data_IF_346410246700
#
_entry.id   IF_346410246700
#
_cell.length_a   1.000
_cell.length_b   1.000
_cell.length_c   1.000
_cell.angle_alpha   90.00
_cell.angle_beta   90.00
_cell.angle_gamma   90.00
#
_symmetry.space_group_name_H-M   'P 1'
#
loop_
_entity.id
_entity.type
_entity.pdbx_description
1 polymer ?
#
# COMPACT_ATOMS: atom_id res chain seq x y z
N UNK A 1 4.58 -1.50 -12.47
CA UNK A 1 5.95 -2.03 -12.52
C UNK A 1 5.41 -2.32 -14.39
N UNK A 2 4.59 -3.81 -14.41
CA UNK A 2 4.41 -3.75 -15.57
C UNK A 2 4.01 -2.82 -16.99
N UNK A 3 2.95 -2.45 -16.05
CA UNK A 3 2.41 -0.84 -16.98
C UNK A 3 3.38 -0.22 -17.36
N UNK A 4 4.27 0.09 -17.04
CA UNK A 4 5.33 1.07 -16.76
C UNK A 4 7.00 0.76 -17.84
N UNK A 5 7.06 -0.48 -16.76
CA UNK A 5 8.47 -1.43 -17.50
C UNK A 5 8.43 -2.30 -18.66
N UNK A 6 7.56 -2.94 -18.82
CA UNK A 6 6.68 -3.43 -19.65
C UNK A 6 7.53 -4.21 -21.04
N UNK A 7 7.84 -2.83 -21.63
CA UNK A 7 8.61 -3.04 -23.14
C UNK A 7 9.97 -3.57 -22.66
N UNK A 8 10.62 -2.69 -21.43
CA UNK A 8 11.85 -3.26 -21.02
C UNK A 8 11.98 -4.59 -20.61
N UNK A 9 11.02 -5.11 -20.31
CA UNK A 9 11.21 -6.57 -19.92
C UNK A 9 10.57 -7.15 -21.22
N UNK A 10 10.68 -6.85 -22.39
CA UNK A 10 10.37 -7.44 -23.14
C UNK A 10 9.61 -7.78 -23.84
N UNK A 11 8.12 -7.61 -22.80
CA UNK A 11 6.65 -7.83 -23.24
C UNK A 11 6.65 -7.21 -24.94
N UNK A 12 5.73 -7.75 -25.68
CA UNK A 12 5.02 -7.34 -27.31
C UNK A 12 4.40 -5.88 -26.81
N UNK A 13 4.22 -5.06 -27.95
CA UNK A 13 3.55 -4.31 -27.32
C UNK A 13 1.68 -3.98 -27.67
N UNK A 14 1.28 -5.12 -28.17
CA UNK A 14 0.00 -6.02 -27.33
C UNK A 14 0.24 -6.23 -25.80
N UNK A 15 0.52 -6.48 -25.24
CA UNK A 15 0.83 -7.23 -24.02
C UNK A 15 1.10 -6.01 -22.80
N UNK A 16 1.75 -5.16 -23.83
CA UNK A 16 1.82 -3.60 -22.71
C UNK A 16 0.15 -2.68 -22.75
N UNK A 17 0.32 -2.49 -24.40
CA UNK A 17 -1.56 -2.26 -24.61
C UNK A 17 -2.60 -2.70 -23.13
N UNK A 18 -2.57 -4.23 -23.58
CA UNK A 18 -3.52 -4.61 -22.43
C UNK A 18 -3.21 -4.87 -21.59
N UNK A 19 -2.03 -4.72 -20.36
CA UNK A 19 -1.73 -4.65 -19.17
C UNK A 19 -2.13 -2.88 -18.92
N UNK A 20 -2.12 -2.05 -19.85
CA UNK A 20 -2.79 -0.56 -19.89
C UNK A 20 -4.23 -0.12 -19.45
N UNK A 21 -5.06 -1.30 -20.15
CA UNK A 21 -6.24 -1.70 -19.72
C UNK A 21 -6.66 -1.90 -18.96
N UNK A 22 -6.23 -3.12 -18.90
CA UNK A 22 -6.28 -3.70 -17.16
C UNK A 22 -5.99 -2.97 -16.12
N UNK A 23 -5.01 -2.52 -16.14
CA UNK A 23 -4.82 -1.71 -15.00
C UNK A 23 -5.96 -0.15 -15.24
N UNK A 24 -6.36 0.27 -15.84
CA UNK A 24 -7.27 1.18 -16.09
C UNK A 24 -8.63 1.39 -15.69
N UNK A 25 -9.06 -0.45 -15.90
CA UNK A 25 -9.98 -0.85 -15.82
C UNK A 25 -10.31 -1.07 -14.17
N UNK A 26 -9.23 -1.31 -13.07
CA UNK A 26 -8.67 -2.08 -12.21
C UNK A 26 -8.92 -0.38 -10.95
N UNK A 27 -8.43 0.49 -12.05
CA UNK A 27 -8.87 1.88 -11.01
C UNK A 27 -10.21 1.98 -11.21
N UNK A 28 -10.81 2.24 -12.41
CA UNK A 28 -12.32 2.08 -12.56
C UNK A 28 -13.36 1.36 -10.89
N UNK A 29 -12.55 0.07 -11.11
CA UNK A 29 -13.43 -0.74 -10.13
C UNK A 29 -13.29 -0.55 -8.98
N UNK A 30 -11.93 0.51 -8.83
CA UNK A 30 -12.12 0.94 -6.92
C UNK A 30 -13.16 1.92 -6.92
N UNK A 31 -13.35 3.22 -7.92
CA UNK A 31 -14.05 3.81 -8.07
C UNK A 31 -15.80 3.67 -7.85
N UNK A 32 -16.05 2.32 -8.31
CA UNK A 32 -17.26 1.52 -8.27
C UNK A 32 -17.61 1.31 -7.01
N UNK A 33 -16.43 0.26 -6.53
CA UNK A 33 -16.77 -0.09 -4.97
C UNK A 33 -16.98 0.78 -3.87
N UNK A 34 -16.17 1.66 -3.99
CA UNK A 34 -16.33 2.91 -2.85
C UNK A 34 -17.33 4.03 -3.16
N UNK A 35 -18.16 3.84 -4.35
CA UNK A 35 -19.11 4.51 -4.72
C UNK A 35 -20.31 3.80 -4.21
N UNK A 36 -19.99 2.56 -4.25
CA UNK A 36 -20.88 1.37 -3.75
C UNK A 36 -20.96 0.87 -1.88
N UNK A 37 -20.34 1.84 -1.83
CA UNK A 37 -20.25 1.79 0.04
C UNK A 37 -19.15 0.26 0.55
N UNK A 38 -18.62 -0.45 -0.67
CA UNK A 38 -17.82 -1.39 -0.36
C UNK A 38 -16.73 -1.49 0.38
N UNK A 39 -16.51 -1.96 1.44
CA UNK A 39 -14.98 -1.93 1.99
C UNK A 39 -14.03 -2.92 1.79
N UNK A 40 -12.80 -2.12 1.08
CA UNK A 40 -11.82 -2.46 -0.28
C UNK A 40 -10.59 -2.51 1.20
N UNK A 41 -9.53 -3.71 1.19
CA UNK A 41 -8.82 -4.08 1.51
C UNK A 41 -7.61 -3.61 0.74
N UNK A 42 -6.49 -3.15 1.12
CA UNK A 42 -5.36 -3.34 0.26
C UNK A 42 -4.35 -4.60 -0.31
N UNK A 43 -4.13 -5.18 -1.56
CA UNK A 43 -3.18 -6.29 -1.70
C UNK A 43 -2.89 -6.39 -2.97
N UNK A 44 -1.94 -6.43 -3.35
CA UNK A 44 -1.10 -6.37 -4.71
C UNK A 44 -0.76 -7.40 -5.40
N UNK A 45 -1.37 -9.11 -4.95
CA UNK A 45 -1.25 -9.91 -5.81
C UNK A 45 0.55 -10.33 -6.37
N UNK A 46 1.37 -9.63 -5.91
CA UNK A 46 2.85 -9.65 -6.62
C UNK A 46 3.48 -10.97 -6.59
N UNK A 47 3.72 -11.37 -7.72
CA UNK A 47 4.54 -12.62 -7.24
C UNK A 47 6.46 -12.42 -7.53
N UNK A 48 7.10 -13.28 -7.06
CA UNK A 48 8.39 -13.48 -6.89
C UNK A 48 9.42 -12.04 -7.06
N UNK A 49 9.62 -11.84 -7.89
CA UNK A 49 10.71 -10.77 -7.82
C UNK A 49 10.21 -9.16 -7.52
N UNK A 50 8.42 -9.26 -7.93
CA UNK A 50 7.92 -7.96 -7.72
C UNK A 50 7.60 -7.73 -6.39
N UNK A 51 8.10 -8.92 -5.44
CA UNK A 51 7.41 -8.65 -3.92
C UNK A 51 8.02 -7.05 -3.48
N UNK A 52 8.95 -6.56 -4.11
CA UNK A 52 9.97 -5.70 -3.84
C UNK A 52 8.96 -4.29 -4.12
N UNK A 53 8.17 -4.71 -4.52
CA UNK A 53 7.12 -3.23 -5.54
C UNK A 53 5.75 -3.19 -4.77
N UNK A 54 5.75 -3.40 -3.65
CA UNK A 54 4.79 -4.07 -3.06
C UNK A 54 3.60 -2.68 -2.70
N UNK A 55 4.76 -1.75 -2.03
CA UNK A 55 4.26 -0.30 -2.05
C UNK A 55 4.10 0.62 -2.81
N UNK A 56 4.23 0.61 -4.38
CA UNK A 56 3.57 0.89 -5.24
C UNK A 56 1.79 1.54 -5.34
N UNK A 57 1.82 -0.02 -4.80
CA UNK A 57 0.06 0.21 -4.77
C UNK A 57 -0.41 1.30 -4.00
N UNK A 58 -0.14 1.37 -3.30
CA UNK A 58 -0.20 3.27 -2.10
C UNK A 58 -0.80 4.13 -3.59
N UNK A 59 0.46 4.03 -3.76
CA UNK A 59 0.51 5.46 -5.16
C UNK A 59 -0.23 5.33 -6.35
N UNK A 60 -0.42 3.75 -6.96
CA UNK A 60 -1.44 3.38 -7.59
C UNK A 60 -3.11 4.00 -7.69
N UNK A 61 -3.45 3.66 -5.93
CA UNK A 61 -4.78 3.57 -5.67
C UNK A 61 -4.90 5.65 -5.29
N UNK A 62 -3.53 5.78 -4.83
CA UNK A 62 -3.91 7.37 -4.32
C UNK A 62 -4.36 7.99 -5.92
N UNK A 63 -3.96 7.48 -7.20
CA UNK A 63 -5.17 8.04 -8.06
C UNK A 63 -6.48 8.04 -8.09
N UNK A 64 -7.22 7.83 -7.55
CA UNK A 64 -8.47 7.10 -6.89
C UNK A 64 -9.34 7.49 -5.64
N UNK A 65 -8.31 7.14 -4.87
CA UNK A 65 -8.60 7.53 -3.49
C UNK A 65 -7.82 8.59 -2.57
N UNK A 66 -8.26 8.95 -1.59
CA UNK A 66 -7.21 10.09 -0.62
C UNK A 66 -6.25 9.05 -0.29
N UNK A 67 -5.43 9.60 0.42
CA UNK A 67 -4.51 9.63 1.10
C UNK A 67 -4.73 8.15 2.45
N UNK A 68 -6.01 8.94 3.22
CA UNK A 68 -6.75 8.30 4.39
C UNK A 68 -7.28 7.29 4.04
N UNK A 69 -7.89 7.07 3.01
CA UNK A 69 -8.30 5.95 2.43
C UNK A 69 -7.75 4.72 2.12
N UNK A 70 -6.58 5.22 1.26
CA UNK A 70 -5.31 4.20 1.10
C UNK A 70 -4.81 3.79 2.29
N UNK A 71 -4.63 4.74 3.04
CA UNK A 71 -4.00 3.83 4.73
C UNK A 71 -5.03 3.18 5.51
N UNK A 72 -6.02 3.50 5.54
CA UNK A 72 -7.10 2.99 5.99
C UNK A 72 -7.26 1.57 5.40
N UNK A 73 -7.50 1.27 3.63
CA UNK A 73 -7.50 0.32 3.38
C UNK A 73 -6.62 -0.99 3.33
N UNK A 74 -5.23 -0.20 4.15
CA UNK A 74 -4.03 -1.06 4.13
C UNK A 74 -3.86 -1.70 5.69
N UNK A 75 -4.89 -0.64 6.37
CA UNK A 75 -4.76 -0.86 8.17
C UNK A 75 -6.33 -1.41 8.71
N UNK A 76 -6.84 -0.15 9.55
CA UNK A 76 -8.52 -0.88 9.66
C UNK A 76 -9.16 -1.28 9.09
N UNK A 77 -9.57 -1.21 7.29
CA UNK A 77 -10.54 -1.57 6.82
C UNK A 77 -10.01 -3.38 6.53
N UNK A 78 -8.76 -3.53 6.12
CA UNK A 78 -7.91 -4.92 6.21
C UNK A 78 -7.88 -5.74 7.31
N UNK A 79 -8.18 -5.24 8.28
CA UNK A 79 -8.33 -5.57 9.86
C UNK A 79 -9.78 -6.31 10.11
N UNK A 80 -10.71 -5.47 9.50
CA UNK A 80 -11.84 -5.86 9.92
C UNK A 80 -12.18 -6.44 8.79
N UNK A 81 -11.97 -6.66 7.32
CA UNK A 81 -12.24 -7.99 6.65
C UNK A 81 -11.33 -9.29 6.97
N UNK A 82 -10.50 -9.19 7.73
CA UNK A 82 -9.70 -10.19 8.31
C UNK A 82 -10.50 -10.43 9.71
N UNK A 83 -11.84 -10.21 10.23
CA UNK A 83 -12.18 -10.17 11.60
C UNK A 83 -11.69 -9.92 13.10
N UNK A 84 -10.41 -9.19 12.30
CA UNK A 84 -9.80 -8.74 13.64
C UNK A 84 -9.57 -7.42 14.06
N UNK A 85 -11.00 -6.57 13.52
CA UNK A 85 -10.79 -5.40 14.57
C UNK A 85 -11.07 -4.90 15.91
N UNK A 86 -10.06 -3.95 15.91
CA UNK A 86 -9.68 -3.63 17.50
C UNK A 86 -8.96 -4.29 18.27
N UNK A 87 -7.94 -5.42 17.06
CA UNK A 87 -7.36 -6.50 17.31
C UNK A 87 -6.10 -5.68 16.42
N UNK A 88 -6.26 -5.23 15.28
CA UNK A 88 -5.11 -4.59 14.24
C UNK A 88 -5.51 -3.89 13.56
N UNK A 89 -4.31 -2.88 12.94
CA UNK A 89 -4.75 -2.09 12.12
C UNK A 89 -5.33 -0.47 12.67
N UNK A 90 -5.29 -0.50 14.51
CA UNK A 90 -5.31 0.83 14.81
C UNK A 90 -4.05 0.94 16.02
N UNK A 91 -4.28 2.30 16.36
CA UNK A 91 -3.46 2.42 17.73
C UNK A 91 -4.35 2.98 18.69
N UNK A 92 -5.03 1.32 19.65
CA UNK A 92 -6.25 1.99 20.55
C UNK A 92 -5.15 0.70 21.41
N UNK A 93 -5.58 0.68 22.95
CA UNK A 93 -5.60 0.62 24.05
C UNK A 93 -6.32 -1.29 23.73
N UNK A 94 -5.25 -1.54 23.74
CA UNK A 94 -5.72 -3.32 24.20
C UNK A 94 -5.43 -4.58 22.78
N UNK A 95 -5.13 -3.42 21.26
CA UNK A 95 -4.08 -3.73 20.07
C UNK A 95 -2.77 -4.04 19.93
N UNK A 96 -2.77 -5.21 18.91
CA UNK A 96 -1.35 -5.56 19.31
C UNK A 96 -0.39 -4.13 18.21
N UNK A 97 0.15 -4.09 19.02
CA UNK A 97 1.83 -3.08 18.78
C UNK A 97 2.22 -3.60 17.45
N UNK A 98 1.84 -3.14 16.09
CA UNK A 98 2.07 -3.54 14.76
C UNK A 98 2.15 -2.28 14.52
N UNK A 99 3.39 -1.53 14.56
CA UNK A 99 3.67 0.14 14.41
C UNK A 99 4.65 0.47 13.61
N UNK A 100 4.44 1.28 12.68
CA UNK A 100 5.53 2.12 11.65
C UNK A 100 5.92 3.70 12.22
N UNK A 101 7.00 3.91 12.40
CA UNK A 101 7.37 5.67 12.32
C UNK A 101 8.25 5.49 11.21
N UNK A 102 7.77 6.69 10.63
CA UNK A 102 8.01 7.02 9.52
C UNK A 102 8.21 8.67 9.10
N UNK A 103 9.11 8.49 8.11
CA UNK A 103 10.29 10.01 8.42
C UNK A 103 9.16 10.99 6.67
N UNK A 104 7.99 11.86 7.64
CA UNK A 104 6.88 12.45 6.63
C UNK A 104 5.42 12.38 7.20
N UNK A 105 4.99 12.59 6.45
CA UNK A 105 3.41 12.65 6.61
C UNK A 105 2.37 11.69 5.44
N UNK A 106 2.19 11.30 5.98
CA UNK A 106 1.67 9.95 4.61
C UNK A 106 0.04 10.71 4.27
N UNK A 107 -0.15 11.22 5.25
CA UNK A 107 -1.26 11.89 4.71
C UNK A 107 -1.68 12.73 3.74
N UNK A 108 -0.24 13.61 3.47
CA UNK A 108 -0.17 14.70 2.30
C UNK A 108 0.52 13.63 1.37
N UNK A 109 1.26 12.70 1.79
CA UNK A 109 2.61 12.44 0.10
C UNK A 109 2.48 10.80 0.94
N UNK A 110 1.57 10.17 0.18
CA UNK A 110 1.91 8.12 0.55
C UNK A 110 3.48 7.76 -0.18
N UNK A 111 4.34 8.40 -0.97
CA UNK A 111 5.79 8.02 -1.28
C UNK A 111 6.21 8.16 0.08
N UNK A 112 6.05 8.70 1.32
CA UNK A 112 7.00 8.34 2.44
C UNK A 112 6.88 6.81 2.66
N UNK A 113 6.09 6.20 2.26
CA UNK A 113 6.09 4.86 2.35
C UNK A 113 6.37 3.94 1.20
N UNK A 114 7.13 4.14 0.47
CA UNK A 114 7.34 3.33 -0.75
C UNK A 114 9.32 3.39 -0.94
N UNK A 115 9.35 3.18 -1.64
CA UNK A 115 10.98 3.56 -2.08
C UNK A 115 11.71 1.94 -1.01
N UNK A 116 11.16 1.15 -1.12
CA UNK A 116 11.29 -0.40 0.22
C UNK A 116 11.63 0.42 0.96
N UNK A 117 10.94 1.58 1.74
CA UNK A 117 10.91 1.57 3.17
C UNK A 117 12.39 2.47 3.12
N UNK A 118 12.73 3.18 2.79
CA UNK A 118 13.76 4.49 2.83
C UNK A 118 13.36 5.02 4.14
N UNK A 119 12.15 5.51 4.23
CA UNK A 119 12.07 6.49 5.05
C UNK A 119 11.47 5.88 5.98
N UNK A 120 10.76 4.45 6.45
CA UNK A 120 10.48 3.95 7.82
C UNK A 120 11.79 3.93 8.55
N UNK A 121 11.39 4.68 9.85
CA UNK A 121 12.77 4.92 10.91
C UNK A 121 12.60 3.81 11.57
N UNK A 122 11.39 3.11 11.92
CA UNK A 122 11.09 2.17 12.85
C UNK A 122 9.62 1.13 12.29
N UNK A 123 10.31 -0.22 12.45
CA UNK A 123 9.12 -0.95 12.38
C UNK A 123 9.02 -1.98 13.61
N UNK A 124 7.88 -2.15 14.14
CA UNK A 124 7.57 -2.76 15.76
C UNK A 124 6.24 -3.62 14.70
N UNK A 125 6.67 -4.71 15.53
CA UNK A 125 5.84 -5.96 15.54
C UNK A 125 5.53 -6.89 17.03
N UNK A 126 4.58 -7.21 16.95
CA UNK A 126 4.09 -7.85 18.24
C UNK A 126 4.52 -7.32 19.60
N UNK A 127 4.56 -5.63 19.57
CA UNK A 127 6.06 -4.87 20.82
C UNK A 127 7.45 -4.87 20.56
N UNK A 128 7.58 -5.69 19.48
CA UNK A 128 9.19 -5.82 19.48
C UNK A 128 9.75 -5.19 17.63
N UNK A 129 10.42 -4.68 18.17
CA UNK A 129 11.24 -3.94 17.34
C UNK A 129 12.19 -4.63 16.50
N UNK A 130 11.52 -4.44 15.69
CA UNK A 130 12.24 -5.66 13.75
C UNK A 130 13.14 -4.61 13.48
N UNK A 131 12.59 -3.16 12.95
CA UNK A 131 13.58 -2.74 12.30
C UNK A 131 14.11 -1.18 12.83
N UNK A 132 15.20 -0.73 13.02
CA UNK A 132 15.17 0.61 13.88
C UNK A 132 16.49 1.01 13.26
N UNK A 133 16.05 2.57 12.21
CA UNK A 133 17.02 3.45 10.94
C UNK A 133 17.47 4.48 12.02
N UNK A 134 18.48 5.17 12.23
CA UNK A 134 18.80 6.42 12.89
C UNK A 134 18.01 7.47 11.98
N UNK A 135 17.65 8.75 12.51
CA UNK A 135 16.95 9.53 11.77
C UNK A 135 17.90 10.12 10.91
N UNK A 136 17.24 10.62 9.90
CA UNK A 136 17.80 11.58 8.88
C UNK A 136 18.30 12.68 8.99
N UNK A 137 19.05 13.30 9.57
CA UNK A 137 19.24 14.73 9.80
C UNK A 137 18.96 15.13 9.14
N UNK A 138 17.96 16.25 9.03
CA UNK A 138 17.51 17.75 8.08
C UNK A 138 18.34 18.05 7.25
#
# INVERSE_FOLDING_TARGET
ALARDGARLGLGADSVAKIAQVREAGLRSLEIFRSAGVKIGLGTDLLGASHGLQSEELLIRAQVQSPLEVLQSATRVGAEILGQAGVLGEITPGARADLLLVDGDPLRDLACLTGQGERVALVMQGGRVRVERPAQSP
#
